data_IF_636750484221
#
_entry.id   IF_636750484221
#
_cell.length_a   1.000
_cell.length_b   1.000
_cell.length_c   1.000
_cell.angle_alpha   90.00
_cell.angle_beta   90.00
_cell.angle_gamma   90.00
#
_symmetry.space_group_name_H-M   'P 1'
#
loop_
_entity.id
_entity.type
_entity.pdbx_description
1 polymer ?
#
# COMPACT_ATOMS: atom_id res chain seq x y z
N UNK A 1 17.87 9.28 -7.89
CA UNK A 1 18.24 7.77 -6.98
C UNK A 1 18.11 6.78 -7.92
N UNK A 2 19.38 5.86 -7.69
CA UNK A 2 19.40 4.72 -8.76
C UNK A 2 18.20 3.38 -7.61
N UNK A 3 17.83 2.41 -9.06
CA UNK A 3 16.93 1.60 -8.30
C UNK A 3 17.39 0.66 -7.25
N UNK A 4 18.30 0.27 -7.39
CA UNK A 4 19.57 -0.71 -5.59
C UNK A 4 19.27 0.50 -4.78
N UNK A 5 19.78 2.03 -4.56
CA UNK A 5 19.27 2.68 -3.87
C UNK A 5 18.11 2.82 -3.23
N UNK A 6 17.02 2.79 -3.99
CA UNK A 6 15.18 2.70 -3.81
C UNK A 6 15.28 1.74 -2.80
N UNK A 7 15.75 0.35 -3.68
CA UNK A 7 15.23 -0.90 -3.35
C UNK A 7 16.11 -1.16 -1.69
N UNK A 8 17.38 -0.42 -1.34
CA UNK A 8 18.05 -0.75 -0.39
C UNK A 8 17.03 -0.12 1.22
N UNK A 9 16.29 1.46 0.68
CA UNK A 9 15.92 1.87 0.69
C UNK A 9 14.22 1.49 1.81
N UNK A 10 13.99 0.96 1.16
CA UNK A 10 12.73 0.24 1.39
C UNK A 10 12.92 -0.97 1.27
N UNK A 11 13.85 -1.88 1.37
CA UNK A 11 14.20 -2.94 2.77
C UNK A 11 14.12 -2.32 4.17
N UNK A 12 14.98 -1.11 3.94
CA UNK A 12 15.34 -0.80 5.62
C UNK A 12 13.63 0.03 6.24
N UNK A 13 13.05 0.10 5.03
CA UNK A 13 11.41 1.07 5.52
C UNK A 13 10.54 0.11 5.97
N UNK A 14 10.64 -1.28 5.18
CA UNK A 14 9.65 -2.78 5.27
C UNK A 14 9.79 -3.73 7.00
N UNK A 15 8.93 -4.13 7.01
CA UNK A 15 8.54 -4.98 8.31
C UNK A 15 8.21 -6.58 7.64
N UNK A 16 8.41 -7.02 8.29
CA UNK A 16 8.13 -7.97 8.18
C UNK A 16 6.32 -8.73 8.21
N UNK A 17 5.90 -8.85 6.91
CA UNK A 17 4.15 -9.48 7.26
C UNK A 17 3.67 -10.63 7.56
N UNK A 18 2.35 -11.17 7.73
CA UNK A 18 2.23 -12.10 8.26
C UNK A 18 2.05 -13.01 6.36
N UNK A 19 1.77 -12.25 5.36
CA UNK A 19 1.87 -13.16 4.19
C UNK A 19 3.26 -13.91 4.04
N UNK A 20 3.77 -13.61 4.50
CA UNK A 20 5.36 -13.87 4.84
C UNK A 20 6.17 -13.12 3.65
N UNK A 21 5.93 -12.13 3.35
CA UNK A 21 6.02 -11.03 2.58
C UNK A 21 7.03 -9.88 3.53
N UNK A 22 6.86 -8.74 2.85
CA UNK A 22 7.03 -7.57 3.41
C UNK A 22 6.53 -6.38 3.21
N UNK A 23 6.12 -5.46 4.18
CA UNK A 23 5.22 -4.28 4.52
C UNK A 23 5.79 -3.00 4.88
N UNK A 24 5.19 -2.55 4.01
CA UNK A 24 6.03 -1.01 4.46
C UNK A 24 4.95 0.33 4.39
N UNK A 25 4.97 0.68 5.53
CA UNK A 25 4.10 1.85 5.48
C UNK A 25 4.21 3.22 4.99
N UNK A 26 3.11 3.42 4.62
CA UNK A 26 3.40 5.17 3.73
C UNK A 26 3.80 6.43 4.58
N UNK A 27 3.37 6.62 6.04
CA UNK A 27 4.11 7.29 6.91
C UNK A 27 5.77 6.96 7.05
N UNK A 28 6.01 5.60 6.70
CA UNK A 28 8.06 5.39 6.90
C UNK A 28 8.10 6.11 5.45
N UNK A 29 7.44 6.03 4.48
CA UNK A 29 7.67 6.61 2.94
C UNK A 29 8.07 7.99 2.74
N UNK A 30 6.44 9.00 3.65
CA UNK A 30 6.41 10.27 3.45
C UNK A 30 7.78 10.99 4.68
N UNK A 31 8.12 10.22 5.30
CA UNK A 31 9.35 10.58 6.56
C UNK A 31 10.56 10.78 5.80
N UNK A 32 10.57 9.72 4.92
CA UNK A 32 12.35 9.63 3.60
C UNK A 32 12.32 11.44 3.09
N UNK A 33 10.90 12.21 3.05
CA UNK A 33 11.08 13.33 2.81
C UNK A 33 11.14 13.07 1.41
N UNK A 34 12.46 13.91 0.75
CA UNK A 34 12.62 14.25 -0.61
C UNK A 34 12.24 13.20 -1.59
N UNK A 35 12.75 12.06 -1.12
CA UNK A 35 12.61 10.30 -2.20
C UNK A 35 11.14 10.11 -2.18
N UNK A 36 10.36 9.89 -0.96
CA UNK A 36 9.40 9.86 -1.08
C UNK A 36 8.20 9.31 -2.39
N UNK A 37 8.14 10.29 -3.37
CA UNK A 37 7.87 10.30 -4.18
C UNK A 37 8.80 9.17 -5.64
N UNK A 38 10.17 9.11 -5.32
CA UNK A 38 10.73 8.02 -5.93
C UNK A 38 10.40 6.70 -5.38
N UNK A 39 10.11 6.88 -4.11
CA UNK A 39 9.93 5.38 -3.70
C UNK A 39 8.48 5.24 -3.88
N UNK A 40 7.25 5.47 -3.95
CA UNK A 40 6.11 5.35 -4.24
C UNK A 40 5.97 4.90 -5.96
N UNK A 41 6.52 5.50 -6.55
CA UNK A 41 6.78 5.41 -8.56
C UNK A 41 7.50 4.12 -8.22
N UNK A 42 8.44 3.17 -7.49
CA UNK A 42 9.23 2.33 -7.49
C UNK A 42 8.69 1.11 -6.69
N UNK A 43 7.93 1.41 -6.15
CA UNK A 43 6.68 0.16 -5.29
C UNK A 43 5.54 0.07 -6.50
N UNK A 44 4.76 0.91 -6.80
CA UNK A 44 4.07 0.87 -8.01
C UNK A 44 4.68 -0.11 -9.11
N UNK A 45 6.01 -0.13 -9.45
CA UNK A 45 6.50 -0.41 -10.74
C UNK A 45 6.80 -1.71 -10.30
N UNK A 46 7.00 -2.20 -8.95
CA UNK A 46 8.08 -3.31 -8.18
C UNK A 46 6.90 -4.59 -7.62
N UNK A 47 6.10 -4.58 -7.94
CA UNK A 47 4.50 -5.75 -6.97
C UNK A 47 4.15 -5.48 -5.86
N UNK A 48 4.18 -3.95 -5.51
CA UNK A 48 4.10 -3.48 -4.38
C UNK A 48 2.67 -2.80 -4.49
N UNK A 49 1.69 -3.69 -3.48
CA UNK A 49 0.50 -4.36 -3.65
C UNK A 49 -0.13 -3.59 -2.38
N UNK A 50 -1.22 -2.20 -2.43
CA UNK A 50 -1.73 -1.21 -1.48
C UNK A 50 -3.11 -2.72 -0.69
N UNK A 51 -2.20 -2.92 0.34
CA UNK A 51 -3.06 -3.77 1.69
C UNK A 51 -4.20 -3.59 1.91
N UNK A 52 -5.17 -1.86 1.78
CA UNK A 52 -6.06 -1.59 2.30
C UNK A 52 -7.23 -1.46 0.85
N UNK A 53 -6.71 -1.86 -0.04
CA UNK A 53 -7.63 -1.75 -1.64
C UNK A 53 -8.18 -2.86 -1.86
N UNK A 54 -8.31 -4.01 -0.67
CA UNK A 54 -9.00 -5.34 -0.72
C UNK A 54 -10.58 -4.76 -1.01
N UNK A 55 -11.41 -5.17 -2.10
CA UNK A 55 -13.18 -4.45 -1.99
C UNK A 55 -13.15 -5.13 -0.75
N UNK A 56 -13.90 -4.30 0.36
CA UNK A 56 -13.92 -4.90 1.69
C UNK A 56 -15.46 -5.87 0.66
N UNK A 57 -15.51 -7.09 1.20
CA UNK A 57 -16.37 -8.25 0.83
C UNK A 57 -17.87 -7.31 1.22
N UNK A 58 -18.88 -7.35 0.24
CA UNK A 58 -19.94 -7.02 0.45
C UNK A 58 -20.49 -7.58 1.52
N UNK A 59 -20.02 -7.55 3.13
CA UNK A 59 -21.02 -7.92 4.22
C UNK A 59 -22.06 -7.69 4.09
N UNK A 60 -23.23 -8.44 3.96
CA UNK A 60 -24.19 -8.64 3.37
C UNK A 60 -25.10 -7.71 4.00
N UNK A 61 -26.31 -7.77 3.14
CA UNK A 61 -27.63 -6.51 3.51
C UNK A 61 -27.81 -7.03 4.78
N UNK A 62 -27.44 -5.88 6.07
CA UNK A 62 -28.57 -6.41 7.33
C UNK A 62 -29.58 -5.20 6.82
N UNK A 63 -30.67 -5.01 7.45
CA UNK A 63 -32.03 -4.54 7.44
C UNK A 63 -31.72 -3.34 7.82
N UNK A 64 -30.70 -2.31 7.59
CA UNK A 64 -31.04 -1.07 7.59
C UNK A 64 -30.10 -0.31 6.60
N UNK A 65 -30.39 -0.90 5.69
CA UNK A 65 -30.15 -0.62 4.43
C UNK A 65 -31.05 1.09 4.07
N UNK A 66 -30.67 2.10 4.35
CA UNK A 66 -31.57 3.72 3.50
C UNK A 66 -30.99 4.67 4.46
N UNK A 67 -30.03 4.89 4.01
CA UNK A 67 -29.63 6.15 3.92
C UNK A 67 -28.61 6.29 2.36
N UNK A 68 -28.75 6.90 1.78
CA UNK A 68 -27.90 7.02 0.64
C UNK A 68 -26.66 7.09 0.84
N UNK A 69 -26.05 6.02 0.58
CA UNK A 69 -24.70 6.49 -0.23
C UNK A 69 -24.97 7.19 -1.37
N UNK A 70 -25.04 8.25 -1.23
CA UNK A 70 -24.89 9.45 -1.82
C UNK A 70 -23.27 9.23 -2.98
N UNK A 71 -23.05 8.21 -4.18
CA UNK A 71 -22.24 8.59 -4.66
C UNK A 71 -20.84 9.22 -4.27
N UNK A 72 -19.94 8.81 -3.10
CA UNK A 72 -19.00 9.54 -4.09
C UNK A 72 -17.68 8.01 -4.11
N UNK A 73 -18.29 7.46 -5.55
CA UNK A 73 -17.30 6.62 -6.30
C UNK A 73 -16.13 7.27 -6.64
N UNK A 74 -14.85 7.11 -6.37
CA UNK A 74 -13.80 7.58 -6.78
C UNK A 74 -13.20 8.76 -6.48
N UNK A 75 -12.71 8.49 -5.04
CA UNK A 75 -11.42 8.70 -5.22
C UNK A 75 -10.83 7.43 -4.47
N UNK A 76 -9.80 6.77 -5.22
CA UNK A 76 -9.09 5.87 -4.52
C UNK A 76 -8.39 5.91 -3.71
N UNK A 77 -9.03 5.96 -2.11
CA UNK A 77 -8.49 6.34 -0.90
C UNK A 77 -6.75 5.77 -1.32
N UNK A 78 -5.82 6.63 -0.62
CA UNK A 78 -4.32 6.43 -0.60
C UNK A 78 -4.13 5.42 0.36
N UNK A 79 -3.70 4.18 -0.40
CA UNK A 79 -3.41 3.33 0.07
C UNK A 79 -2.04 3.44 1.41
N UNK A 80 -2.76 3.35 2.68
CA UNK A 80 -1.61 3.20 4.16
C UNK A 80 -0.58 2.62 4.24
N UNK A 81 -1.38 1.24 3.21
CA UNK A 81 0.29 0.42 3.57
C UNK A 81 0.46 -0.51 1.94
N UNK A 82 1.53 -1.05 1.78
CA UNK A 82 1.84 -1.71 0.59
C UNK A 82 2.66 -2.82 1.38
N UNK A 83 2.10 -3.84 0.43
CA UNK A 83 2.69 -5.20 0.81
C UNK A 83 3.25 -5.56 -0.15
N UNK A 84 4.41 -6.99 -0.33
CA UNK A 84 5.29 -7.15 -1.03
C UNK A 84 5.24 -8.82 -1.16
N UNK A 85 5.41 -9.40 -2.52
CA UNK A 85 5.18 -10.59 -2.14
C UNK A 85 6.77 -11.20 -1.47
N UNK A 86 7.48 -12.68 -1.18
CA UNK A 86 8.22 -13.58 -0.84
C UNK A 86 9.38 -12.95 -1.71
N UNK A 87 10.29 -12.31 -1.41
CA UNK A 87 11.39 -12.31 -2.64
C UNK A 87 11.49 -11.39 -3.25
N UNK A 88 10.32 -10.69 -3.48
CA UNK A 88 10.18 -9.13 -4.10
C UNK A 88 11.69 -8.23 -3.50
N UNK A 89 12.07 -8.02 -2.23
CA UNK A 89 13.15 -7.08 -1.63
C UNK A 89 14.28 -7.54 -1.84
N UNK A 90 14.68 -8.93 -2.62
CA UNK A 90 16.07 -9.86 -2.53
C UNK A 90 16.80 -9.85 -3.72
#
# INVERSE_FOLDING_TARGET
MDDDAIRALVARLSRPHASGGEVIERAAILAAGADSVAVLTWIAAHNGEPEDLAPRATEGGGLHGARAHESEATDPRTPLRYVFPPGALS
#
